data_IF_174676496815
#
_entry.id   IF_174676496815
#
_cell.length_a   1.000
_cell.length_b   1.000
_cell.length_c   1.000
_cell.angle_alpha   90.00
_cell.angle_beta   90.00
_cell.angle_gamma   90.00
#
_symmetry.space_group_name_H-M   'P 1'
#
loop_
_entity.id
_entity.type
_entity.pdbx_description
1 polymer ?
#
# COMPACT_ATOMS: atom_id res chain seq x y z
N UNK A 1 42.66 0.38 -50.43
CA UNK A 1 41.95 -0.58 -49.70
C UNK A 1 41.96 -1.19 -48.94
N UNK A 2 41.36 -0.80 -47.95
CA UNK A 2 40.13 -0.59 -47.24
C UNK A 2 40.04 0.70 -45.83
N UNK A 3 39.85 2.02 -45.51
CA UNK A 3 39.27 2.25 -44.58
C UNK A 3 37.98 1.86 -43.77
N UNK A 4 37.98 0.89 -43.19
CA UNK A 4 36.53 0.76 -42.19
C UNK A 4 36.16 2.28 -42.06
N UNK A 5 35.04 2.53 -42.53
CA UNK A 5 33.95 3.76 -42.28
C UNK A 5 32.96 3.06 -41.05
N UNK A 6 33.18 3.12 -39.64
CA UNK A 6 33.03 2.73 -38.99
C UNK A 6 31.17 3.72 -38.55
N UNK A 7 30.26 3.50 -38.65
CA UNK A 7 29.04 4.31 -39.07
C UNK A 7 28.62 5.02 -37.95
N UNK A 8 28.13 6.47 -37.92
CA UNK A 8 27.47 7.32 -36.55
C UNK A 8 25.95 6.23 -35.98
N UNK A 9 25.44 5.47 -36.46
CA UNK A 9 24.21 4.55 -36.34
C UNK A 9 25.02 3.15 -35.57
N UNK A 10 26.11 2.61 -35.64
CA UNK A 10 26.07 1.40 -34.60
C UNK A 10 26.38 2.30 -33.55
N UNK A 11 27.28 3.54 -33.49
CA UNK A 11 27.44 3.79 -32.14
C UNK A 11 25.89 4.51 -31.28
N UNK A 12 25.03 4.59 -31.74
CA UNK A 12 23.70 4.63 -31.45
C UNK A 12 22.77 3.05 -30.65
N UNK A 13 23.13 2.12 -31.38
CA UNK A 13 22.59 1.35 -31.21
C UNK A 13 23.55 0.74 -29.74
N UNK A 14 24.73 0.51 -29.86
CA UNK A 14 25.57 0.09 -28.76
C UNK A 14 25.66 0.92 -27.46
N UNK A 15 25.26 2.21 -27.61
CA UNK A 15 24.83 3.02 -26.52
C UNK A 15 22.93 2.84 -25.96
N UNK A 16 22.48 2.35 -27.06
CA UNK A 16 21.07 2.43 -26.24
C UNK A 16 21.03 0.60 -25.56
N UNK A 17 22.18 -0.47 -26.04
CA UNK A 17 21.93 -1.49 -25.25
C UNK A 17 22.81 -1.83 -23.63
N UNK A 18 23.65 -0.83 -23.69
CA UNK A 18 24.31 -0.48 -22.29
C UNK A 18 23.39 0.29 -21.14
N UNK A 19 22.15 0.79 -21.51
CA UNK A 19 21.25 1.46 -20.76
C UNK A 19 20.04 0.82 -19.99
N UNK A 20 20.05 -0.82 -20.47
CA UNK A 20 19.04 -1.66 -19.50
C UNK A 20 19.79 -2.59 -18.66
N UNK A 21 20.15 -1.46 -17.70
CA UNK A 21 21.27 -1.99 -16.22
C UNK A 21 19.93 -2.79 -15.50
N UNK A 22 19.91 -4.03 -15.83
CA UNK A 22 18.76 -5.18 -14.73
C UNK A 22 18.92 -4.30 -13.52
N UNK A 23 18.24 -3.56 -13.28
CA UNK A 23 17.73 -3.72 -11.33
C UNK A 23 17.54 -4.89 -11.19
N UNK A 24 18.77 -5.74 -10.27
CA UNK A 24 18.75 -6.27 -9.95
C UNK A 24 17.44 -6.26 -8.29
N UNK A 25 16.77 -6.92 -7.89
CA UNK A 25 15.84 -6.34 -7.01
C UNK A 25 16.53 -6.52 -5.43
N UNK A 26 16.20 -5.19 -5.48
CA UNK A 26 16.88 -4.87 -4.03
C UNK A 26 16.41 -5.78 -2.55
N UNK A 27 16.91 -6.95 -2.39
CA UNK A 27 16.09 -7.70 -1.45
C UNK A 27 16.52 -6.91 0.09
N UNK A 28 15.29 -7.31 0.95
CA UNK A 28 15.80 -6.77 2.29
C UNK A 28 16.71 -7.65 3.10
N UNK A 29 17.96 -7.06 3.92
CA UNK A 29 18.40 -7.67 4.99
C UNK A 29 17.74 -8.38 6.03
N UNK A 30 16.41 -7.78 6.17
CA UNK A 30 15.74 -8.77 7.86
C UNK A 30 14.08 -8.81 7.28
N UNK A 31 13.69 -10.45 7.40
CA UNK A 31 12.12 -10.12 7.12
C UNK A 31 11.44 -9.23 7.94
N UNK A 32 9.80 -9.01 6.79
CA UNK A 32 9.25 -7.72 7.20
C UNK A 32 8.37 -9.03 8.54
N UNK A 33 8.10 -7.64 9.89
CA UNK A 33 7.82 -8.24 11.03
C UNK A 33 6.18 -8.41 10.71
N UNK A 34 5.33 -9.65 11.27
CA UNK A 34 4.07 -9.73 11.53
C UNK A 34 2.87 -8.82 11.48
N UNK A 35 3.78 -7.97 12.45
CA UNK A 35 3.43 -6.46 12.99
C UNK A 35 3.11 -5.39 12.26
N UNK A 36 3.98 -5.53 11.20
CA UNK A 36 3.87 -4.33 10.08
C UNK A 36 3.31 -4.70 9.01
N UNK A 37 2.99 -6.14 8.78
CA UNK A 37 2.00 -6.53 7.95
C UNK A 37 0.46 -6.47 8.50
N UNK A 38 0.51 -6.25 9.42
CA UNK A 38 -0.99 -6.31 10.07
C UNK A 38 -1.67 -4.88 10.50
N UNK A 39 -0.27 -3.71 10.67
CA UNK A 39 -0.12 -2.21 10.48
C UNK A 39 -1.11 -1.85 9.47
N UNK A 40 -0.32 -2.66 7.92
CA UNK A 40 -0.30 -2.15 6.56
C UNK A 40 -2.10 -2.75 6.55
N UNK A 41 -2.05 -3.86 6.90
CA UNK A 41 -3.54 -4.45 6.28
C UNK A 41 -4.95 -2.98 7.38
N UNK A 42 -4.78 -3.14 8.65
CA UNK A 42 -5.15 -2.06 9.14
C UNK A 42 -5.47 -0.45 8.72
N UNK A 43 -4.27 0.32 7.70
CA UNK A 43 -4.72 0.99 7.15
C UNK A 43 -5.28 0.44 5.58
N UNK A 44 -5.08 -0.56 4.60
CA UNK A 44 -6.08 -0.80 3.83
C UNK A 44 -6.96 -1.28 4.14
N UNK A 45 -7.31 -1.50 5.16
CA UNK A 45 -9.12 -2.07 5.66
C UNK A 45 -9.87 -0.84 5.85
N UNK A 46 -8.97 0.40 6.71
CA UNK A 46 -9.22 1.98 6.66
C UNK A 46 -10.02 2.46 5.52
N UNK A 47 -9.01 2.76 4.73
CA UNK A 47 -9.62 3.32 2.90
C UNK A 47 -10.70 2.67 2.91
N UNK A 48 -10.77 1.20 2.59
CA UNK A 48 -12.05 0.44 2.30
C UNK A 48 -13.30 0.07 2.88
N UNK A 49 -13.11 1.25 4.33
CA UNK A 49 -14.44 1.33 5.14
C UNK A 49 -14.46 2.51 4.93
N UNK A 50 -13.94 3.54 4.41
CA UNK A 50 -14.33 5.04 4.00
C UNK A 50 -15.03 4.94 2.90
N UNK A 51 -14.71 4.36 1.75
CA UNK A 51 -15.07 4.20 0.78
C UNK A 51 -16.52 3.47 0.57
N UNK A 52 -16.88 2.37 1.75
CA UNK A 52 -17.87 1.42 1.42
C UNK A 52 -19.10 2.53 2.48
N UNK A 53 -18.34 2.93 2.90
CA UNK A 53 -19.57 4.62 4.04
C UNK A 53 -19.76 5.72 2.87
N UNK A 54 -19.08 5.71 1.45
CA UNK A 54 -19.69 6.25 0.38
C UNK A 54 -18.99 7.71 0.93
N UNK A 55 -17.69 8.24 1.32
CA UNK A 55 -17.22 8.94 1.82
C UNK A 55 -16.23 9.52 0.74
N UNK A 56 -15.47 8.43 0.38
CA UNK A 56 -14.82 8.47 -0.91
C UNK A 56 -14.94 7.82 -1.89
N UNK A 57 -14.07 7.93 -2.88
CA UNK A 57 -14.37 6.85 -4.02
C UNK A 57 -13.44 5.45 -3.75
N UNK A 58 -13.72 4.51 -4.50
CA UNK A 58 -13.53 3.06 -4.33
C UNK A 58 -11.70 3.21 -5.19
N UNK A 59 -10.49 3.48 -4.44
CA UNK A 59 -9.31 3.53 -5.50
C UNK A 59 -9.53 2.28 -6.86
N UNK A 60 -9.54 1.39 -6.65
CA UNK A 60 -9.82 0.18 -7.85
C UNK A 60 -10.87 0.78 -9.06
N UNK A 61 -12.01 1.37 -8.70
CA UNK A 61 -13.00 1.66 -9.49
C UNK A 61 -13.08 3.22 -9.80
N UNK A 62 -12.40 4.05 -9.00
CA UNK A 62 -12.90 5.09 -9.23
C UNK A 62 -14.01 5.88 -9.17
N UNK A 63 -15.11 5.38 -8.19
CA UNK A 63 -16.37 5.01 -8.45
C UNK A 63 -16.87 5.34 -6.99
N UNK A 64 -17.91 5.47 -6.45
CA UNK A 64 -19.36 5.81 -5.49
C UNK A 64 -19.72 4.04 -5.38
N UNK A 65 -20.18 3.75 -4.47
CA UNK A 65 -20.56 2.48 -4.11
C UNK A 65 -20.44 2.19 -2.28
N UNK A 66 -21.63 3.27 -1.86
CA UNK A 66 -21.90 1.99 -0.57
C UNK A 66 -22.33 0.86 -0.34
N UNK A 67 -22.12 0.21 0.70
CA UNK A 67 -22.23 -0.77 1.11
C UNK A 67 -21.97 -0.81 3.02
N UNK A 68 -22.74 -0.76 3.52
CA UNK A 68 -22.44 -0.44 5.43
C UNK A 68 -22.24 -1.65 5.74
N UNK A 69 -22.32 -3.22 5.25
CA UNK A 69 -22.07 -4.41 5.40
C UNK A 69 -20.78 -4.36 5.64
N UNK A 70 -20.26 -4.47 4.31
CA UNK A 70 -19.01 -4.37 4.18
C UNK A 70 -17.57 -2.71 5.07
N UNK A 71 -18.55 -1.97 5.30
CA UNK A 71 -17.74 -0.98 5.87
C UNK A 71 -17.73 -1.60 7.49
N UNK A 72 -18.60 -2.05 7.84
CA UNK A 72 -19.01 -2.75 9.66
C UNK A 72 -17.80 -3.50 9.70
N UNK A 73 -17.65 -4.83 8.44
CA UNK A 73 -16.60 -5.89 8.16
C UNK A 73 -14.95 -5.34 8.26
N UNK A 74 -15.02 -4.22 7.77
CA UNK A 74 -13.70 -3.49 7.49
C UNK A 74 -13.58 -3.06 9.37
N UNK A 75 -14.10 -2.03 9.78
CA UNK A 75 -14.17 -1.87 11.05
C UNK A 75 -13.84 -2.64 11.57
N UNK A 76 -14.51 -3.64 12.11
CA UNK A 76 -14.80 -4.94 13.23
C UNK A 76 -13.57 -5.94 12.60
N UNK A 77 -12.90 -5.84 11.90
CA UNK A 77 -11.32 -6.73 11.44
C UNK A 77 -10.54 -5.50 12.13
N UNK A 78 -10.33 -4.64 11.78
CA UNK A 78 -9.16 -3.39 12.03
C UNK A 78 -9.23 -3.54 13.87
N UNK A 79 -10.39 -3.58 14.28
CA UNK A 79 -10.48 -3.74 16.16
C UNK A 79 -9.80 -5.11 16.28
N UNK A 80 -10.20 -6.26 15.53
CA UNK A 80 -9.71 -7.37 16.35
C UNK A 80 -8.22 -7.57 15.70
N UNK A 81 -7.26 -7.51 14.72
CA UNK A 81 -6.54 -6.96 13.72
C UNK A 81 -5.37 -6.24 15.34
N UNK A 82 -5.59 -5.03 15.45
CA UNK A 82 -5.33 -4.22 17.10
C UNK A 82 -5.16 -4.55 17.77
N UNK A 83 -6.59 -5.52 18.60
CA UNK A 83 -6.22 -6.37 19.58
C UNK A 83 -5.03 -7.29 19.40
N UNK A 84 -5.08 -7.90 18.62
CA UNK A 84 -4.18 -9.30 18.00
C UNK A 84 -3.00 -8.52 18.71
N UNK A 85 -2.56 -7.22 17.73
CA UNK A 85 -1.28 -6.77 18.16
C UNK A 85 -0.64 -6.17 19.54
N UNK A 86 -1.04 -5.39 19.85
CA UNK A 86 -1.61 -3.98 20.98
C UNK A 86 -0.39 -4.18 21.75
N UNK A 87 -0.19 -5.36 22.42
CA UNK A 87 1.16 -5.48 23.24
C UNK A 87 2.63 -5.70 22.47
N UNK A 88 2.53 -5.61 21.18
CA UNK A 88 3.70 -5.22 20.67
C UNK A 88 4.02 -4.07 20.27
N UNK A 89 3.22 -3.30 19.93
CA UNK A 89 2.81 -1.63 19.15
C UNK A 89 3.14 -0.67 20.55
N UNK A 90 3.94 0.14 19.56
CA UNK A 90 4.47 1.46 20.69
C UNK A 90 3.52 2.41 20.91
N UNK A 91 3.34 3.01 22.04
CA UNK A 91 2.33 4.18 22.73
C UNK A 91 2.15 5.10 21.29
N UNK A 92 2.70 5.38 20.71
CA UNK A 92 2.37 5.96 19.21
C UNK A 92 1.50 5.20 18.55
N UNK A 93 1.90 4.25 17.97
CA UNK A 93 1.28 3.48 17.16
C UNK A 93 -0.15 2.98 17.58
N UNK A 94 -0.40 2.84 18.88
CA UNK A 94 -1.84 2.56 19.79
C UNK A 94 -2.44 3.29 19.47
N UNK A 95 -2.02 4.84 19.63
CA UNK A 95 -2.95 6.01 19.93
C UNK A 95 -3.39 6.32 18.00
N UNK A 96 -2.27 6.09 17.38
CA UNK A 96 -2.82 6.13 15.59
C UNK A 96 -3.66 5.40 15.61
N UNK A 97 -3.75 3.87 15.65
CA UNK A 97 -4.70 3.25 15.26
C UNK A 97 -6.45 3.12 16.20
N UNK A 98 -5.84 3.59 17.54
CA UNK A 98 -7.08 4.00 18.12
C UNK A 98 -8.02 5.07 17.61
N UNK A 99 -7.11 6.45 17.23
CA UNK A 99 -7.89 7.04 16.74
C UNK A 99 -8.99 7.34 15.36
N UNK A 100 -8.11 6.41 14.55
CA UNK A 100 -8.48 5.55 13.53
C UNK A 100 -9.71 5.23 13.54
N UNK A 101 -9.80 4.30 14.65
CA UNK A 101 -10.78 3.52 14.77
C UNK A 101 -11.91 3.99 15.29
N UNK A 102 -11.50 5.19 16.24
CA UNK A 102 -12.71 6.17 16.90
C UNK A 102 -13.47 6.79 15.62
N UNK A 103 -12.84 7.63 14.71
CA UNK A 103 -13.08 8.05 13.50
C UNK A 103 -14.14 7.28 12.53
N UNK A 104 -13.79 6.42 12.29
CA UNK A 104 -14.63 5.51 11.43
C UNK A 104 -15.59 5.44 12.23
N UNK A 105 -15.61 4.69 13.63
CA UNK A 105 -17.02 3.90 14.43
C UNK A 105 -17.64 5.33 14.34
N UNK A 106 -17.37 6.64 14.56
CA UNK A 106 -18.16 7.52 14.18
C UNK A 106 -19.03 8.56 12.94
N UNK A 107 -17.89 7.64 12.48
CA UNK A 107 -18.67 8.29 11.07
C UNK A 107 -19.72 7.13 10.44
N UNK A 108 -19.72 5.76 10.90
CA UNK A 108 -20.52 5.15 10.35
C UNK A 108 -22.08 4.80 11.00
N UNK A 109 -22.01 5.49 12.42
CA UNK A 109 -22.93 5.66 13.39
C UNK A 109 -23.69 7.18 12.53
N UNK A 110 -23.30 7.85 11.80
CA UNK A 110 -24.00 9.10 11.70
C UNK A 110 -24.87 8.32 10.68
#
# INVERSE_FOLDING_TARGET
>A
MDKENNTPEENKINKREEEKKEEKPQLLEEPIKVKDLIYFNILSLEGKAWAYMDLVVHPETQKHKKDIEEARLAIDTIDLLFKTVEQQLSPEQKKDIQTRLTNLRLNFAK
#
